data_IF_336650268314
#
_entry.id   IF_336650268314
#
_cell.length_a   1.000
_cell.length_b   1.000
_cell.length_c   1.000
_cell.angle_alpha   90.00
_cell.angle_beta   90.00
_cell.angle_gamma   90.00
#
_symmetry.space_group_name_H-M   'P 1'
#
loop_
_entity.id
_entity.type
_entity.pdbx_description
1 polymer ?
#
# COMPACT_ATOMS: atom_id res chain seq x y z
N UNK A 1 14.33 5.67 -14.21
CA UNK A 1 13.14 5.55 -13.67
C UNK A 1 12.51 4.36 -14.26
N UNK A 2 11.56 3.35 -13.48
CA UNK A 2 10.30 2.95 -13.68
C UNK A 2 9.86 2.78 -14.55
N UNK A 3 9.39 1.69 -15.17
CA UNK A 3 8.45 2.15 -16.49
C UNK A 3 6.68 2.13 -16.22
N UNK A 4 6.65 1.27 -14.91
CA UNK A 4 5.35 1.14 -14.57
C UNK A 4 4.99 1.82 -13.00
N UNK A 5 3.87 2.20 -12.87
CA UNK A 5 3.28 2.78 -11.89
C UNK A 5 3.64 2.10 -10.38
N UNK A 6 3.86 2.28 -9.44
CA UNK A 6 4.06 1.58 -7.98
C UNK A 6 2.38 1.94 -6.97
N UNK A 7 2.16 1.25 -6.66
CA UNK A 7 1.10 1.55 -5.63
C UNK A 7 1.32 0.31 -4.21
N UNK A 8 1.31 0.74 -3.29
CA UNK A 8 1.80 0.18 -1.97
C UNK A 8 0.56 0.26 -1.31
N UNK A 9 0.26 -1.40 -0.82
CA UNK A 9 -0.83 -1.43 0.00
C UNK A 9 -0.50 -2.21 1.21
N UNK A 10 -0.83 -1.66 2.58
CA UNK A 10 -0.21 -2.20 3.85
C UNK A 10 -1.49 -2.43 5.31
N UNK A 11 -1.24 -3.58 5.74
CA UNK A 11 -1.95 -3.42 6.76
C UNK A 11 -1.29 -2.54 8.36
N UNK A 12 -1.77 -2.08 9.25
CA UNK A 12 -1.29 -1.27 10.72
C UNK A 12 -0.61 -2.20 11.13
N UNK A 13 -1.48 -3.29 11.76
CA UNK A 13 -1.00 -4.35 12.13
C UNK A 13 -0.38 -5.35 11.75
N UNK A 14 0.13 -5.52 10.32
CA UNK A 14 1.04 -6.01 9.73
C UNK A 14 2.54 -6.23 10.78
N UNK A 15 2.82 -7.43 11.33
CA UNK A 15 4.27 -7.68 12.04
C UNK A 15 5.10 -7.28 11.02
N UNK A 16 5.42 -7.71 9.83
CA UNK A 16 6.56 -7.65 9.00
C UNK A 16 6.70 -5.96 8.84
N UNK A 17 6.22 -5.34 9.12
CA UNK A 17 6.21 -3.15 9.18
C UNK A 17 6.81 -2.95 10.37
N UNK A 18 6.29 -3.79 11.73
CA UNK A 18 6.73 -3.12 12.77
C UNK A 18 8.60 -2.89 12.89
N UNK A 19 8.95 -2.39 13.77
CA UNK A 19 8.19 -0.74 14.62
C UNK A 19 7.88 -0.09 13.72
N UNK A 20 8.49 -0.03 12.11
CA UNK A 20 9.16 1.29 11.35
C UNK A 20 8.22 1.27 10.48
N UNK A 21 6.83 1.42 10.19
CA UNK A 21 6.32 1.60 9.14
C UNK A 21 6.49 3.04 8.27
N UNK A 22 6.71 3.86 9.06
CA UNK A 22 7.35 5.55 8.60
C UNK A 22 8.37 5.25 7.99
N UNK A 23 9.36 4.23 7.76
CA UNK A 23 11.00 3.99 7.36
C UNK A 23 10.65 3.14 6.09
N UNK A 24 9.42 2.27 6.00
CA UNK A 24 8.84 1.69 4.61
C UNK A 24 8.60 2.74 4.15
N UNK A 25 7.42 3.79 4.24
CA UNK A 25 6.69 4.70 3.20
C UNK A 25 8.10 5.54 3.07
N UNK A 26 9.09 6.07 3.76
CA UNK A 26 9.97 6.89 3.26
C UNK A 26 10.73 5.76 1.98
N UNK A 27 11.05 4.53 2.38
CA UNK A 27 11.74 4.02 0.91
C UNK A 27 11.07 3.84 0.06
N UNK A 28 9.96 3.60 0.07
CA UNK A 28 9.00 3.51 -0.98
C UNK A 28 9.12 5.27 -1.62
N UNK A 29 8.86 6.28 -1.27
CA UNK A 29 9.09 7.15 -1.79
C UNK A 29 10.69 7.86 -2.66
N UNK A 30 11.93 6.87 -1.83
CA UNK A 30 12.55 7.19 -2.71
C UNK A 30 12.62 6.27 -4.02
N UNK A 31 11.97 5.57 -4.07
CA UNK A 31 11.43 4.52 -5.16
C UNK A 31 10.92 5.60 -6.50
N UNK A 32 9.65 5.78 -5.87
CA UNK A 32 8.52 6.77 -6.40
C UNK A 32 7.90 7.51 -5.99
N UNK A 33 8.26 8.86 -5.80
CA UNK A 33 7.96 9.91 -4.60
C UNK A 33 6.01 10.03 -4.50
N UNK A 34 5.62 9.96 -5.80
CA UNK A 34 4.46 10.07 -6.01
C UNK A 34 3.23 8.45 -5.93
N UNK A 35 3.54 7.44 -5.97
CA UNK A 35 3.84 6.08 -5.24
C UNK A 35 2.52 6.26 -4.26
N UNK A 36 1.31 6.01 -4.95
CA UNK A 36 0.35 5.74 -3.43
C UNK A 36 0.77 4.78 -2.50
N UNK A 37 -0.01 5.44 -1.20
CA UNK A 37 0.65 4.58 -0.18
C UNK A 37 -0.70 4.64 0.43
N UNK A 38 -1.30 3.54 0.53
CA UNK A 38 -2.47 2.97 1.39
C UNK A 38 -2.28 1.99 2.67
N UNK A 39 -2.55 2.47 4.14
CA UNK A 39 -2.59 1.73 5.08
C UNK A 39 -4.22 1.58 5.50
N UNK A 40 -4.50 -0.12 6.06
CA UNK A 40 -6.18 -0.34 6.40
C UNK A 40 -5.46 -0.43 7.69
N UNK A 41 -6.49 0.13 8.79
CA UNK A 41 -6.46 0.10 10.21
C UNK A 41 -7.02 -0.99 10.77
N UNK A 42 -5.96 -1.45 11.77
CA UNK A 42 -6.73 -2.99 12.48
C UNK A 42 -6.64 -3.74 11.61
N UNK A 43 -5.66 -3.73 10.47
CA UNK A 43 -5.65 -5.28 9.34
C UNK A 43 -4.24 -5.50 9.40
N UNK A 44 -4.22 -7.03 9.70
CA UNK A 44 -2.93 -7.82 9.34
C UNK A 44 -1.52 -7.91 8.10
N UNK A 45 -1.18 -8.48 8.00
CA UNK A 45 -0.66 -8.70 6.66
C UNK A 45 -1.48 -8.78 5.38
N UNK A 46 -2.54 -9.17 6.09
CA UNK A 46 -2.98 -9.78 4.63
C UNK A 46 -4.60 -8.95 4.28
N UNK A 47 -4.58 -7.86 3.88
CA UNK A 47 -5.46 -6.86 3.55
C UNK A 47 -6.69 -7.11 2.62
N UNK A 48 -6.16 -8.10 1.29
CA UNK A 48 -7.24 -8.78 0.43
C UNK A 48 -8.12 -9.11 1.33
N UNK A 49 -7.57 -10.10 2.24
CA UNK A 49 -8.80 -11.02 2.93
C UNK A 49 -9.62 -10.46 4.20
N UNK A 50 -8.44 -9.89 5.31
CA UNK A 50 -8.98 -9.37 6.07
C UNK A 50 -10.17 -8.29 6.47
N UNK A 51 -9.90 -7.31 4.96
CA UNK A 51 -10.76 -6.17 5.16
C UNK A 51 -10.95 -6.21 3.30
N UNK A 52 -11.25 -7.34 3.41
CA UNK A 52 -11.72 -7.64 1.52
C UNK A 52 -12.27 -6.75 0.59
N UNK A 53 -13.87 -5.88 1.06
CA UNK A 53 -14.85 -5.33 0.92
C UNK A 53 -13.62 -3.22 0.50
N UNK A 54 -13.74 -3.37 1.58
CA UNK A 54 -12.44 -2.07 1.33
C UNK A 54 -11.57 -2.35 0.16
N UNK A 55 -10.67 -3.12 0.20
CA UNK A 55 -9.56 -3.67 -0.83
C UNK A 55 -10.07 -3.56 -2.15
N UNK A 56 -11.22 -4.37 -2.05
CA UNK A 56 -12.11 -4.85 -3.64
C UNK A 56 -12.63 -3.33 -4.47
N UNK A 57 -12.85 -2.51 -3.27
CA UNK A 57 -13.55 -0.95 -3.81
C UNK A 57 -12.09 -0.18 -4.26
N UNK A 58 -10.91 -0.36 -3.42
CA UNK A 58 -9.70 0.61 -3.69
C UNK A 58 -8.91 -0.31 -5.41
N UNK A 59 -8.66 -1.16 -5.12
CA UNK A 59 -8.35 -1.99 -6.24
C UNK A 59 -8.63 -1.41 -7.88
N UNK A 60 -9.97 -1.48 -8.28
CA UNK A 60 -9.74 -0.36 -9.40
C UNK A 60 -9.58 0.72 -9.42
N UNK A 61 -9.27 1.58 -8.66
CA UNK A 61 -8.92 2.99 -8.27
C UNK A 61 -7.11 2.97 -8.71
N UNK A 62 -6.73 1.99 -8.16
CA UNK A 62 -4.76 2.05 -8.39
C UNK A 62 -4.73 1.52 -9.82
N UNK A 63 -5.14 0.65 -10.09
CA UNK A 63 -5.29 0.01 -11.84
C UNK A 63 -5.73 0.79 -12.35
N UNK A 64 -6.82 1.66 -12.52
CA UNK A 64 -7.66 2.53 -13.86
C UNK A 64 -6.30 4.19 -13.81
N UNK A 65 -5.62 4.29 -12.88
CA UNK A 65 -5.00 5.22 -12.29
C UNK A 65 -3.99 5.07 -13.55
N UNK A 66 -3.52 5.79 -14.92
CA UNK A 66 -2.97 5.50 -16.37
C UNK A 66 -1.77 5.96 -16.33
N UNK A 67 -0.36 6.04 -16.32
CA UNK A 67 0.11 7.06 -16.44
C UNK A 67 -0.07 8.33 -17.34
#
# INVERSE_FOLDING_TARGET
GLTCRLNFVFGDKDPTLDPDLNGIRAAAAVIQPEAPFHVFRETGHWVQYEAADAFNTLLPNLLSASV
#
